data_IF_558789546122
#
_entry.id   IF_558789546122
#
_cell.length_a   1.000
_cell.length_b   1.000
_cell.length_c   1.000
_cell.angle_alpha   90.00
_cell.angle_beta   90.00
_cell.angle_gamma   90.00
#
_symmetry.space_group_name_H-M   'P 1'
#
loop_
_entity.id
_entity.type
_entity.pdbx_description
1 polymer ?
#
# COMPACT_ATOMS: atom_id res chain seq x y z
N UNK A 1 -33.89 -17.31 9.70
CA UNK A 1 -35.05 -16.55 10.17
C UNK A 1 -34.81 -15.26 10.16
N UNK A 2 -35.37 -14.35 9.66
CA UNK A 2 -35.55 -12.78 9.47
C UNK A 2 -34.76 -12.22 8.32
N UNK A 3 -35.36 -11.66 7.43
CA UNK A 3 -34.54 -10.88 6.19
C UNK A 3 -35.05 -9.64 6.60
N UNK A 4 -35.00 -8.19 7.22
CA UNK A 4 -35.18 -7.24 7.25
C UNK A 4 -35.20 -6.66 5.28
N UNK A 5 -35.65 -6.34 5.04
CA UNK A 5 -36.35 -5.00 4.29
C UNK A 5 -37.00 -3.98 4.66
N UNK A 6 -36.29 -2.78 4.62
CA UNK A 6 -37.51 -1.21 4.72
C UNK A 6 -36.76 -0.38 3.72
N UNK A 7 -38.55 -0.60 3.20
CA UNK A 7 -38.90 -0.30 2.58
C UNK A 7 -39.81 1.52 2.71
N UNK A 8 -39.63 2.50 2.04
CA UNK A 8 -40.81 3.86 2.61
C UNK A 8 -40.06 4.48 0.89
N UNK A 9 -41.49 4.41 -0.36
CA UNK A 9 -42.30 5.27 -0.04
C UNK A 9 -42.26 6.76 0.06
N UNK A 10 -42.66 7.52 -1.52
CA UNK A 10 -43.26 7.83 -1.35
C UNK A 10 -43.59 9.92 -0.89
N UNK A 11 -42.60 10.63 -1.81
CA UNK A 11 -43.30 12.18 -1.91
C UNK A 11 -43.38 12.56 -3.40
N UNK A 12 -43.98 11.75 -4.48
CA UNK A 12 -44.35 13.20 -5.76
C UNK A 12 -45.66 14.31 -4.91
N UNK A 13 -44.55 15.63 -5.42
CA UNK A 13 -45.50 16.97 -5.35
C UNK A 13 -45.45 17.71 -6.85
N UNK A 14 -46.19 17.05 -7.28
CA UNK A 14 -46.83 18.03 -8.92
C UNK A 14 -47.04 19.27 -8.51
N UNK A 15 -46.21 20.14 -9.27
CA UNK A 15 -46.51 21.65 -9.17
C UNK A 15 -47.02 21.55 -10.53
N UNK A 16 -48.56 22.66 -10.27
CA UNK A 16 -49.76 22.78 -11.41
C UNK A 16 -48.79 23.72 -12.44
N UNK A 17 -49.36 23.48 -13.56
CA UNK A 17 -49.01 24.24 -14.97
C UNK A 17 -49.77 25.68 -14.43
N UNK A 18 -49.85 26.69 -14.37
CA UNK A 18 -50.64 28.39 -14.54
C UNK A 18 -50.37 28.46 -15.43
N UNK A 19 -51.49 28.89 -16.72
CA UNK A 19 -51.22 29.31 -17.84
C UNK A 19 -52.25 30.80 -17.38
N UNK A 20 -51.79 32.01 -17.66
CA UNK A 20 -52.46 32.75 -16.95
C UNK A 20 -52.13 33.72 -18.53
N UNK A 21 -52.65 34.00 -19.84
CA UNK A 21 -53.44 35.16 -19.97
C UNK A 21 -52.91 36.53 -20.53
N UNK A 22 -51.92 36.32 -21.99
CA UNK A 22 -51.89 37.87 -22.70
C UNK A 22 -53.57 38.50 -22.87
N UNK A 23 -53.01 39.91 -22.71
CA UNK A 23 -53.98 40.87 -22.86
C UNK A 23 -53.37 41.02 -24.41
N UNK A 24 -54.30 41.30 -25.11
CA UNK A 24 -54.48 41.69 -26.61
C UNK A 24 -54.74 43.09 -25.65
N UNK A 25 -54.58 44.54 -26.39
CA UNK A 25 -54.58 45.79 -26.99
C UNK A 25 -53.59 46.34 -27.95
N UNK A 26 -54.08 47.40 -28.69
CA UNK A 26 -53.84 48.64 -29.45
C UNK A 26 -53.04 48.89 -30.08
N UNK A 27 -52.86 48.78 -31.20
CA UNK A 27 -52.06 48.91 -32.14
C UNK A 27 -52.29 50.67 -31.89
N UNK A 28 -51.31 51.52 -32.25
CA UNK A 28 -51.60 52.82 -32.66
C UNK A 28 -50.31 53.14 -33.94
N UNK A 29 -50.68 53.08 -35.14
CA UNK A 29 -50.25 53.54 -36.00
C UNK A 29 -49.87 54.96 -35.97
N UNK A 30 -48.32 55.34 -35.94
CA UNK A 30 -47.87 56.42 -35.80
C UNK A 30 -47.72 56.69 -37.44
N UNK A 31 -47.45 57.78 -38.25
CA UNK A 31 -47.47 57.65 -39.46
C UNK A 31 -46.05 58.69 -39.24
N UNK A 32 -44.76 58.23 -39.36
CA UNK A 32 -43.76 59.61 -39.85
C UNK A 32 -43.72 59.53 -40.88
N UNK A 33 -43.81 61.11 -40.87
CA UNK A 33 -44.01 61.82 -42.29
C UNK A 33 -42.05 61.91 -42.69
N UNK A 34 -41.93 60.81 -43.98
CA UNK A 34 -40.63 61.44 -44.50
C UNK A 34 -40.75 62.68 -45.04
N UNK A 35 -39.68 63.62 -44.10
CA UNK A 35 -38.70 64.78 -44.34
C UNK A 35 -38.38 64.67 -45.44
N UNK A 36 -38.82 65.18 -46.66
CA UNK A 36 -38.14 65.30 -48.00
C UNK A 36 -36.82 66.33 -48.03
N UNK A 37 -35.68 65.52 -46.97
CA UNK A 37 -35.03 67.05 -47.40
C UNK A 37 -33.76 66.62 -48.63
N UNK A 38 -34.02 67.73 -49.59
CA UNK A 38 -33.95 67.64 -50.81
C UNK A 38 -32.31 68.51 -50.26
N UNK A 39 -31.15 67.63 -49.95
CA UNK A 39 -29.56 67.98 -50.29
C UNK A 39 -29.74 68.93 -51.70
N UNK A 40 -29.55 69.96 -51.76
CA UNK A 40 -28.86 70.58 -52.72
C UNK A 40 -28.07 70.48 -53.04
N UNK A 41 -27.30 69.02 -54.13
CA UNK A 41 -26.23 68.88 -54.51
C UNK A 41 -25.99 70.22 -55.44
N UNK A 42 -24.59 70.60 -54.90
CA UNK A 42 -23.97 71.72 -56.13
C UNK A 42 -24.12 71.12 -57.31
N UNK A 43 -24.58 71.56 -58.17
CA UNK A 43 -24.45 71.14 -59.62
C UNK A 43 -23.59 71.79 -60.23
N UNK A 44 -23.01 73.17 -59.96
CA UNK A 44 -22.02 73.99 -60.17
C UNK A 44 -20.53 73.48 -60.12
N UNK A 45 -20.57 72.98 -59.07
CA UNK A 45 -19.11 72.43 -58.52
C UNK A 45 -18.91 70.87 -59.30
N UNK A 46 -20.28 70.15 -59.43
CA UNK A 46 -19.71 69.13 -60.35
C UNK A 46 -19.44 69.31 -61.78
N UNK A 47 -20.27 70.19 -62.24
CA UNK A 47 -19.72 70.45 -63.43
C UNK A 47 -18.29 70.75 -63.80
N UNK A 48 -17.57 72.12 -62.99
CA UNK A 48 -16.62 72.55 -62.83
C UNK A 48 -15.55 70.89 -62.75
N UNK A 49 -15.88 70.26 -61.42
CA UNK A 49 -15.10 68.82 -61.50
C UNK A 49 -15.32 68.01 -62.94
N UNK A 50 -15.81 68.01 -63.31
CA UNK A 50 -16.21 67.14 -64.94
C UNK A 50 -15.71 67.64 -66.00
N UNK A 51 -15.63 69.25 -65.83
CA UNK A 51 -14.33 69.59 -67.00
C UNK A 51 -13.19 69.17 -66.48
N UNK A 52 -12.54 69.72 -65.33
CA UNK A 52 -11.34 69.80 -64.83
C UNK A 52 -10.84 68.42 -64.98
N UNK A 53 -11.54 66.91 -64.87
CA UNK A 53 -11.55 65.99 -65.02
C UNK A 53 -10.93 65.32 -66.50
N UNK A 54 -11.68 65.92 -67.52
CA UNK A 54 -11.80 66.23 -68.98
C UNK A 54 -10.11 66.57 -69.44
N UNK A 55 -9.72 67.90 -69.20
CA UNK A 55 -8.96 68.95 -69.45
C UNK A 55 -7.36 67.98 -68.73
N UNK A 56 -7.49 67.67 -67.86
CA UNK A 56 -6.45 66.70 -67.21
C UNK A 56 -5.98 65.56 -67.81
N UNK A 57 -6.60 65.07 -68.65
CA UNK A 57 -6.71 63.64 -69.02
C UNK A 57 -6.20 63.91 -70.88
N UNK A 58 -6.23 64.80 -71.21
CA UNK A 58 -5.89 65.86 -72.09
C UNK A 58 -6.81 65.93 -73.49
N UNK A 59 -8.14 65.78 -72.97
CA UNK A 59 -9.47 65.97 -73.67
C UNK A 59 -10.12 67.55 -73.51
N UNK A 60 -10.72 67.90 -74.95
CA UNK A 60 -11.06 69.17 -75.18
C UNK A 60 -12.76 69.32 -74.84
N UNK A 61 -12.91 69.95 -73.59
CA UNK A 61 -13.77 69.93 -72.79
C UNK A 61 -15.00 70.48 -73.55
N UNK A 62 -14.85 71.12 -74.85
CA UNK A 62 -15.76 71.92 -75.32
C UNK A 62 -16.41 70.82 -76.54
N UNK A 63 -15.58 69.70 -76.99
CA UNK A 63 -16.13 68.69 -77.68
C UNK A 63 -17.15 67.56 -77.24
N UNK A 64 -18.39 67.18 -77.60
CA UNK A 64 -18.74 66.16 -77.28
C UNK A 64 -19.99 66.58 -76.16
N UNK A 65 -20.96 65.74 -75.82
CA UNK A 65 -21.93 65.68 -74.59
C UNK A 65 -21.26 66.29 -73.49
N UNK A 66 -22.02 67.44 -72.79
CA UNK A 66 -22.08 67.99 -71.56
C UNK A 66 -22.06 67.20 -70.50
N UNK A 67 -21.87 67.89 -69.13
CA UNK A 67 -22.05 67.45 -67.85
C UNK A 67 -23.43 67.24 -67.62
N UNK A 68 -24.06 67.97 -68.02
CA UNK A 68 -25.98 68.29 -67.99
C UNK A 68 -26.91 66.80 -68.56
N UNK A 69 -26.11 66.63 -69.75
CA UNK A 69 -26.72 65.36 -70.49
C UNK A 69 -25.98 64.09 -69.39
N UNK A 70 -25.06 63.63 -68.82
CA UNK A 70 -24.97 62.61 -68.22
C UNK A 70 -25.89 62.87 -66.79
N UNK A 71 -25.95 63.91 -66.21
CA UNK A 71 -26.78 64.11 -65.44
C UNK A 71 -27.76 63.78 -65.56
N UNK A 72 -28.66 64.45 -66.35
CA UNK A 72 -29.90 64.37 -66.65
C UNK A 72 -30.48 62.43 -67.25
N UNK A 73 -29.40 62.12 -67.56
CA UNK A 73 -29.59 60.63 -68.28
C UNK A 73 -29.28 59.83 -66.72
N UNK A 74 -28.47 60.44 -65.71
CA UNK A 74 -28.25 59.75 -64.19
C UNK A 74 -29.42 59.64 -63.64
N UNK A 75 -29.91 60.68 -63.83
CA UNK A 75 -31.20 60.78 -62.77
C UNK A 75 -32.53 60.22 -63.32
N UNK A 76 -32.82 59.61 -64.79
CA UNK A 76 -34.00 59.13 -65.45
C UNK A 76 -34.04 57.61 -64.82
N UNK A 77 -35.51 56.91 -65.36
CA UNK A 77 -35.77 56.14 -64.32
C UNK A 77 -36.36 55.10 -65.60
N UNK A 78 -35.22 53.90 -64.93
CA UNK A 78 -34.44 53.43 -64.58
C UNK A 78 -33.14 53.86 -64.64
N UNK A 79 -32.54 54.29 -63.36
CA UNK A 79 -31.30 55.20 -63.60
C UNK A 79 -29.98 53.82 -63.74
N UNK A 80 -29.17 54.60 -64.57
CA UNK A 80 -28.28 53.71 -65.38
C UNK A 80 -26.81 52.90 -64.18
N UNK A 81 -27.34 52.00 -64.35
CA UNK A 81 -26.94 50.93 -62.85
C UNK A 81 -25.01 50.76 -63.44
N UNK A 82 -24.76 51.30 -64.64
CA UNK A 82 -22.92 51.39 -64.58
C UNK A 82 -22.75 52.08 -66.08
N UNK A 83 -21.50 52.59 -66.05
CA UNK A 83 -20.58 53.43 -66.84
C UNK A 83 -21.39 52.92 -68.59
N UNK A 84 -21.61 51.87 -68.92
CA UNK A 84 -21.91 51.50 -70.32
C UNK A 84 -23.31 52.11 -70.19
N UNK A 85 -24.22 51.58 -69.51
CA UNK A 85 -25.47 52.33 -69.30
C UNK A 85 -25.57 53.14 -69.54
N UNK A 86 -24.81 53.72 -69.22
CA UNK A 86 -24.85 55.45 -69.10
C UNK A 86 -24.23 56.21 -70.68
N UNK A 87 -23.47 55.63 -70.77
CA UNK A 87 -22.87 56.01 -72.00
C UNK A 87 -23.42 55.38 -73.26
N UNK A 88 -24.55 54.46 -73.36
CA UNK A 88 -25.52 54.06 -74.63
C UNK A 88 -26.85 54.84 -74.56
N UNK A 89 -26.98 55.72 -72.77
CA UNK A 89 -28.42 56.42 -73.08
C UNK A 89 -27.84 57.64 -73.18
N UNK A 90 -26.79 58.22 -73.45
CA UNK A 90 -26.44 59.37 -73.66
C UNK A 90 -25.62 59.60 -74.88
N UNK A 91 -25.69 58.20 -76.00
CA UNK A 91 -24.88 57.92 -77.25
C UNK A 91 -23.64 58.82 -77.01
N UNK A 92 -22.38 58.80 -76.02
CA UNK A 92 -21.57 59.47 -75.74
C UNK A 92 -20.26 58.48 -76.36
N UNK A 93 -19.19 59.33 -75.67
CA UNK A 93 -17.82 58.81 -75.53
C UNK A 93 -17.53 58.07 -74.11
N UNK A 94 -17.52 57.04 -74.10
CA UNK A 94 -17.40 56.32 -72.73
C UNK A 94 -16.12 56.84 -72.02
N UNK A 95 -15.28 57.48 -72.06
CA UNK A 95 -13.93 57.88 -71.62
C UNK A 95 -15.31 59.12 -70.62
N UNK A 96 -15.71 59.64 -71.37
CA UNK A 96 -16.59 60.73 -70.41
C UNK A 96 -17.42 60.36 -70.09
N UNK A 97 -18.99 59.54 -70.05
CA UNK A 97 -19.36 58.86 -69.43
C UNK A 97 -18.79 58.21 -68.30
N UNK A 98 -17.37 57.43 -68.15
CA UNK A 98 -17.12 56.94 -67.17
C UNK A 98 -16.56 58.00 -65.86
N UNK A 99 -16.00 59.31 -66.41
CA UNK A 99 -16.24 60.75 -65.44
C UNK A 99 -17.39 61.11 -64.42
N UNK A 100 -18.42 60.77 -65.97
CA UNK A 100 -19.88 61.58 -65.13
C UNK A 100 -20.31 60.32 -64.04
N UNK A 101 -20.77 59.33 -64.68
CA UNK A 101 -20.63 57.99 -63.85
C UNK A 101 -20.03 58.16 -62.76
N UNK A 102 -19.01 58.12 -62.52
CA UNK A 102 -17.72 57.89 -61.14
C UNK A 102 -18.24 59.07 -60.44
N UNK A 103 -18.25 60.22 -61.17
CA UNK A 103 -18.78 61.49 -60.40
C UNK A 103 -20.21 61.64 -59.69
N UNK A 104 -21.16 60.99 -60.26
CA UNK A 104 -22.27 61.49 -59.57
C UNK A 104 -22.77 59.87 -59.19
N UNK A 105 -22.17 58.97 -58.85
CA UNK A 105 -22.10 57.70 -58.02
C UNK A 105 -21.68 57.93 -56.51
N UNK A 106 -21.05 58.67 -56.70
CA UNK A 106 -20.45 59.31 -55.43
C UNK A 106 -21.17 60.23 -55.01
N UNK A 107 -21.75 61.34 -55.58
CA UNK A 107 -22.52 62.55 -55.35
C UNK A 107 -24.00 62.13 -54.76
N UNK A 108 -24.37 61.16 -55.40
CA UNK A 108 -25.92 60.82 -55.02
C UNK A 108 -25.64 59.21 -54.20
N UNK A 109 -24.25 58.79 -53.58
CA UNK A 109 -24.47 57.76 -52.64
C UNK A 109 -25.19 58.55 -51.10
N UNK A 110 -26.20 57.40 -51.11
CA UNK A 110 -27.04 57.93 -49.75
C UNK A 110 -26.17 58.14 -48.55
N UNK A 111 -26.00 59.30 -47.74
CA UNK A 111 -25.08 59.44 -46.93
C UNK A 111 -25.50 58.72 -45.69
N UNK A 112 -27.03 58.11 -45.30
CA UNK A 112 -27.24 57.93 -44.44
C UNK A 112 -27.66 55.99 -44.59
N UNK A 113 -26.70 55.65 -44.09
CA UNK A 113 -26.36 53.84 -43.83
C UNK A 113 -26.31 54.14 -41.63
N UNK A 114 -27.07 55.08 -41.70
CA UNK A 114 -27.52 55.42 -39.76
C UNK A 114 -27.73 54.23 -39.33
N UNK A 115 -26.80 53.32 -38.79
CA UNK A 115 -27.14 52.53 -38.23
C UNK A 115 -28.59 52.20 -37.27
N UNK A 116 -29.41 51.17 -37.70
CA UNK A 116 -31.10 51.29 -37.22
C UNK A 116 -30.61 51.31 -34.95
N UNK A 117 -30.79 52.38 -34.45
CA UNK A 117 -30.97 52.00 -32.89
C UNK A 117 -31.89 50.51 -32.54
N UNK A 118 -31.21 50.06 -32.01
CA UNK A 118 -32.56 48.73 -31.41
C UNK A 118 -33.85 49.72 -30.54
N UNK A 119 -34.49 49.22 -30.98
CA UNK A 119 -36.28 49.65 -30.31
C UNK A 119 -36.00 49.53 -28.81
N UNK A 120 -36.28 50.41 -27.85
CA UNK A 120 -36.41 50.15 -26.32
C UNK A 120 -36.94 48.57 -25.98
N UNK A 121 -38.25 48.21 -26.60
CA UNK A 121 -39.13 47.12 -26.50
C UNK A 121 -38.00 45.93 -26.62
N UNK A 122 -36.89 45.93 -27.85
CA UNK A 122 -36.18 44.92 -27.86
C UNK A 122 -35.38 44.98 -26.80
N UNK A 123 -34.47 45.95 -26.03
CA UNK A 123 -33.25 45.78 -25.27
C UNK A 123 -34.17 45.48 -23.83
N UNK A 124 -35.17 45.52 -23.65
CA UNK A 124 -35.80 45.38 -22.65
C UNK A 124 -36.07 43.48 -22.93
N UNK A 125 -36.91 42.96 -23.84
CA UNK A 125 -36.68 41.73 -23.90
C UNK A 125 -35.22 41.15 -24.14
N UNK A 126 -33.96 41.90 -24.47
CA UNK A 126 -33.23 40.63 -24.53
C UNK A 126 -32.58 40.94 -22.63
N UNK A 127 -32.72 41.89 -22.29
CA UNK A 127 -32.39 42.36 -20.85
C UNK A 127 -32.88 40.78 -19.55
N UNK A 128 -34.15 41.03 -20.08
CA UNK A 128 -35.24 39.91 -19.15
C UNK A 128 -34.95 38.45 -19.49
N UNK A 129 -34.55 38.12 -21.24
CA UNK A 129 -34.18 37.18 -21.65
C UNK A 129 -32.77 36.11 -20.81
N UNK A 130 -31.47 38.05 -20.70
CA UNK A 130 -30.56 37.33 -20.01
C UNK A 130 -30.58 37.25 -18.63
N UNK A 131 -31.20 37.87 -17.64
CA UNK A 131 -31.65 37.29 -16.24
C UNK A 131 -32.08 36.01 -16.13
N UNK A 132 -33.35 35.46 -16.89
CA UNK A 132 -33.58 34.72 -17.09
C UNK A 132 -32.66 33.04 -17.26
N UNK A 133 -31.89 33.34 -17.94
CA UNK A 133 -31.01 32.53 -18.60
C UNK A 133 -30.12 32.14 -17.02
N UNK A 134 -29.72 33.92 -16.96
CA UNK A 134 -28.55 33.72 -15.92
C UNK A 134 -29.03 33.24 -14.46
N UNK A 135 -30.14 33.12 -13.93
CA UNK A 135 -30.48 32.70 -12.87
C UNK A 135 -30.87 31.67 -13.34
N UNK A 136 -31.24 30.59 -14.51
CA UNK A 136 -31.51 29.14 -14.82
C UNK A 136 -30.13 29.01 -14.32
N UNK A 137 -29.23 28.93 -15.25
CA UNK A 137 -27.90 29.02 -14.96
C UNK A 137 -26.97 28.64 -13.54
N UNK A 138 -27.30 29.82 -12.52
CA UNK A 138 -27.35 29.86 -11.36
C UNK A 138 -27.62 28.59 -10.94
N UNK A 139 -29.13 28.27 -10.97
CA UNK A 139 -29.96 27.28 -10.30
C UNK A 139 -29.30 25.74 -10.33
N UNK A 140 -28.72 25.93 -11.64
CA UNK A 140 -28.32 24.24 -12.53
C UNK A 140 -26.97 24.18 -11.25
N UNK A 141 -26.09 25.33 -11.48
CA UNK A 141 -24.93 25.35 -10.78
C UNK A 141 -25.05 24.98 -9.46
N UNK A 142 -25.77 25.21 -8.67
CA UNK A 142 -26.21 24.96 -7.40
C UNK A 142 -26.66 23.66 -6.91
N UNK A 143 -27.71 23.43 -7.82
CA UNK A 143 -27.50 21.80 -7.23
C UNK A 143 -26.06 20.97 -7.89
N UNK A 144 -25.59 20.86 -8.65
CA UNK A 144 -24.21 20.45 -8.66
C UNK A 144 -23.55 20.64 -7.79
N UNK A 145 -23.33 21.68 -7.39
CA UNK A 145 -22.08 22.12 -5.76
C UNK A 145 -22.69 21.28 -4.78
N UNK A 146 -24.14 21.29 -4.91
CA UNK A 146 -24.95 20.23 -3.53
C UNK A 146 -24.50 18.67 -3.44
N UNK A 147 -24.50 18.17 -5.03
CA UNK A 147 -24.53 17.36 -5.24
C UNK A 147 -23.37 16.66 -5.33
N UNK A 148 -22.08 17.69 -5.68
CA UNK A 148 -20.67 17.44 -5.16
C UNK A 148 -20.37 17.25 -4.33
N UNK A 149 -20.48 18.28 -3.11
CA UNK A 149 -20.69 18.37 -1.96
C UNK A 149 -21.32 16.85 -1.41
N UNK A 150 -22.60 16.51 -1.06
CA UNK A 150 -22.80 15.42 -0.86
C UNK A 150 -22.13 14.04 -1.34
N UNK A 151 -21.43 13.96 -2.40
CA UNK A 151 -20.80 13.05 -3.33
C UNK A 151 -19.27 13.00 -2.72
N UNK A 152 -18.75 13.96 -1.88
CA UNK A 152 -17.38 14.06 -1.22
C UNK A 152 -17.69 13.76 0.24
N UNK A 153 -18.53 14.30 0.82
CA UNK A 153 -19.29 13.55 2.13
C UNK A 153 -19.40 12.53 2.08
N UNK A 154 -20.02 12.03 1.04
CA UNK A 154 -19.96 10.62 1.34
C UNK A 154 -18.90 9.67 1.32
N UNK A 155 -17.93 10.04 -0.18
CA UNK A 155 -17.08 9.40 -0.23
C UNK A 155 -15.53 9.46 1.13
N UNK A 156 -15.44 10.67 1.64
CA UNK A 156 -14.67 11.18 2.83
C UNK A 156 -15.31 9.54 4.18
N UNK A 157 -16.80 9.85 4.27
CA UNK A 157 -17.57 9.00 5.44
C UNK A 157 -17.00 7.51 5.28
N UNK A 158 -17.54 6.84 3.68
CA UNK A 158 -16.67 5.94 3.47
C UNK A 158 -15.36 5.41 3.55
N UNK A 159 -14.50 6.25 3.44
CA UNK A 159 -13.01 6.05 3.91
C UNK A 159 -12.92 6.12 4.88
N UNK A 160 -13.88 7.18 6.03
CA UNK A 160 -13.45 6.83 7.26
C UNK A 160 -13.47 5.37 8.03
N UNK A 161 -15.12 5.14 7.51
CA UNK A 161 -15.45 3.79 8.07
C UNK A 161 -14.94 2.29 7.30
N UNK A 162 -14.48 2.53 6.43
CA UNK A 162 -12.88 1.86 5.94
C UNK A 162 -11.76 1.70 6.88
N UNK A 163 -11.79 3.01 7.39
CA UNK A 163 -10.33 2.86 8.33
C UNK A 163 -10.44 1.94 9.66
N UNK A 164 -11.75 2.64 9.80
CA UNK A 164 -12.49 2.24 11.07
C UNK A 164 -12.31 0.60 11.56
N UNK A 165 -13.10 -0.39 10.27
CA UNK A 165 -12.92 -1.57 9.97
C UNK A 165 -11.45 -1.86 10.14
N UNK A 166 -10.66 -1.49 9.61
CA UNK A 166 -9.05 -2.09 9.75
C UNK A 166 -8.54 -1.64 10.48
N UNK A 167 -8.80 -0.76 11.17
CA UNK A 167 -8.47 0.02 12.39
C UNK A 167 -9.08 -1.44 13.75
N UNK A 168 -10.52 -2.05 13.12
CA UNK A 168 -10.85 -3.06 14.46
C UNK A 168 -10.30 -4.16 13.57
N UNK A 169 -9.97 -4.76 12.74
CA UNK A 169 -9.13 -6.05 12.42
C UNK A 169 -7.79 -6.04 13.06
N UNK A 170 -7.13 -4.90 12.98
CA UNK A 170 -5.67 -4.63 13.68
C UNK A 170 -5.61 -4.83 14.51
N UNK A 171 -6.51 -4.23 15.99
CA UNK A 171 -6.25 -4.63 16.94
C UNK A 171 -6.63 -6.35 17.21
N UNK A 172 -7.50 -6.83 16.84
CA UNK A 172 -8.06 -8.26 16.78
C UNK A 172 -7.00 -9.10 16.43
N UNK A 173 -5.72 -8.67 15.54
CA UNK A 173 -4.65 -9.15 15.32
C UNK A 173 -3.65 -9.43 16.45
N UNK A 174 -3.66 -8.02 16.88
CA UNK A 174 -2.64 -7.57 17.86
C UNK A 174 -3.33 -8.56 19.54
N UNK A 175 -4.13 -8.32 19.51
CA UNK A 175 -4.97 -9.60 20.57
C UNK A 175 -4.49 -11.29 20.66
N UNK A 176 -4.45 -11.49 19.04
CA UNK A 176 -4.54 -12.88 18.84
C UNK A 176 -2.73 -12.96 18.73
N UNK A 177 -1.63 -11.79 18.76
CA UNK A 177 -0.65 -12.20 18.69
C UNK A 177 0.13 -12.31 20.03
N UNK A 178 -0.70 -11.32 20.82
CA UNK A 178 -0.23 -11.11 22.94
C UNK A 178 -0.89 -12.72 23.28
N UNK A 179 -1.68 -12.89 22.78
CA UNK A 179 -2.52 -14.55 23.40
C UNK A 179 -1.10 -15.68 22.51
N UNK A 180 0.03 -15.29 21.62
CA UNK A 180 0.41 -16.33 20.71
C UNK A 180 1.94 -16.13 21.58
N UNK A 181 2.30 -14.70 21.83
CA UNK A 181 3.12 -14.76 22.46
C UNK A 181 3.18 -15.35 24.03
N UNK A 182 2.46 -15.29 24.88
CA UNK A 182 2.17 -15.82 26.32
C UNK A 182 2.16 -17.09 26.18
N UNK A 183 1.62 -17.41 24.84
CA UNK A 183 1.96 -19.28 24.83
C UNK A 183 3.24 -19.59 24.48
N UNK A 184 4.07 -19.11 23.80
CA UNK A 184 5.53 -19.38 22.87
C UNK A 184 6.34 -19.30 24.86
N UNK A 185 5.60 -17.71 25.54
CA UNK A 185 6.67 -17.88 26.58
C UNK A 185 6.61 -19.00 27.81
N UNK A 186 5.20 -19.29 27.69
CA UNK A 186 4.66 -20.56 28.76
C UNK A 186 5.53 -21.96 28.21
N UNK A 187 5.40 -22.27 26.99
CA UNK A 187 5.97 -23.86 26.69
C UNK A 187 7.27 -23.05 26.33
N UNK A 188 7.99 -21.75 26.43
CA UNK A 188 9.60 -22.41 26.72
C UNK A 188 9.81 -22.60 28.08
N UNK A 189 8.96 -21.95 29.00
CA UNK A 189 9.06 -22.58 30.51
C UNK A 189 9.09 -23.94 30.75
N UNK A 190 8.23 -24.35 30.19
CA UNK A 190 7.83 -25.62 30.20
C UNK A 190 9.05 -26.44 29.61
N UNK A 191 9.99 -25.94 28.57
CA UNK A 191 11.06 -26.82 27.87
C UNK A 191 12.30 -26.57 29.19
N UNK A 192 12.46 -25.46 29.39
CA UNK A 192 13.74 -24.70 30.51
C UNK A 192 13.34 -25.96 31.66
N UNK A 193 12.29 -26.04 32.18
CA UNK A 193 11.81 -26.92 33.28
C UNK A 193 12.31 -28.43 32.78
N UNK A 194 11.71 -29.24 31.62
CA UNK A 194 12.03 -30.27 31.42
C UNK A 194 13.59 -30.53 31.47
N UNK A 195 14.24 -29.63 30.73
CA UNK A 195 15.88 -29.65 30.58
C UNK A 195 16.59 -29.51 32.01
N UNK A 196 15.49 -29.13 32.68
CA UNK A 196 16.36 -29.10 34.22
C UNK A 196 16.37 -30.59 35.22
N UNK A 197 15.13 -31.37 34.85
CA UNK A 197 14.71 -32.38 35.24
C UNK A 197 15.35 -33.63 34.40
N UNK A 198 15.78 -33.17 33.23
CA UNK A 198 16.78 -34.22 32.40
C UNK A 198 18.59 -34.21 32.87
N UNK A 199 18.47 -33.03 33.50
CA UNK A 199 19.78 -32.91 34.13
C UNK A 199 20.52 -33.59 35.51
N UNK A 200 19.01 -33.76 36.45
CA UNK A 200 18.58 -34.08 37.74
C UNK A 200 18.65 -35.34 37.44
N UNK A 201 17.65 -36.21 36.50
CA UNK A 201 18.17 -37.47 36.40
C UNK A 201 19.34 -38.02 36.08
N UNK A 202 20.25 -37.19 34.64
CA UNK A 202 21.34 -37.81 34.71
C UNK A 202 22.22 -37.50 35.86
N UNK A 203 22.53 -36.63 36.68
CA UNK A 203 22.88 -36.49 37.74
C UNK A 203 22.73 -37.60 39.07
N UNK A 204 21.29 -38.27 39.06
CA UNK A 204 20.96 -39.33 39.68
C UNK A 204 21.24 -40.65 39.13
N UNK A 205 21.14 -41.00 38.06
CA UNK A 205 21.85 -41.94 37.33
C UNK A 205 23.27 -42.26 37.47
N UNK A 206 23.73 -40.73 37.47
CA UNK A 206 25.44 -41.09 38.00
C UNK A 206 25.52 -42.06 39.68
N UNK A 207 24.68 -41.17 40.12
CA UNK A 207 24.57 -41.65 41.52
C UNK A 207 24.55 -43.14 41.76
N UNK A 208 23.52 -43.74 41.14
CA UNK A 208 22.79 -44.94 40.80
C UNK A 208 24.13 -45.71 40.71
N UNK A 209 24.49 -45.65 39.45
CA UNK A 209 25.88 -46.06 38.95
C UNK A 209 26.88 -46.34 40.04
N UNK A 210 27.51 -45.51 40.74
CA UNK A 210 28.95 -45.80 41.67
C UNK A 210 28.28 -46.25 42.97
N UNK A 211 26.72 -46.32 43.09
CA UNK A 211 26.20 -47.00 44.64
C UNK A 211 26.17 -48.54 43.81
N UNK A 212 25.84 -48.70 42.58
CA UNK A 212 25.37 -50.29 42.22
C UNK A 212 27.23 -51.03 41.93
N UNK A 213 28.10 -50.31 41.10
CA UNK A 213 29.81 -50.41 41.92
C UNK A 213 29.88 -50.82 43.31
N UNK A 214 29.69 -50.00 44.20
CA UNK A 214 30.00 -49.73 45.55
C UNK A 214 29.45 -51.29 46.06
N UNK A 215 28.19 -51.38 45.97
CA UNK A 215 27.48 -52.68 46.13
C UNK A 215 28.50 -54.36 45.54
N UNK A 216 28.80 -53.95 43.92
CA UNK A 216 29.23 -54.91 43.42
C UNK A 216 31.06 -55.24 43.90
N UNK A 217 31.66 -54.48 44.50
CA UNK A 217 32.65 -54.01 45.36
C UNK A 217 32.47 -55.08 46.53
N UNK A 218 31.57 -54.34 47.79
CA UNK A 218 30.89 -55.29 48.92
C UNK A 218 30.81 -56.64 48.84
N UNK A 219 30.09 -56.99 47.35
CA UNK A 219 29.78 -58.20 47.39
C UNK A 219 30.97 -59.27 47.13
N UNK A 220 31.95 -58.77 46.22
CA UNK A 220 33.00 -59.67 46.25
C UNK A 220 34.13 -59.41 47.47
N UNK A 221 33.86 -58.59 47.99
CA UNK A 221 34.92 -58.21 49.91
C UNK A 221 34.03 -58.95 50.40
N UNK A 222 32.84 -58.88 50.40
CA UNK A 222 31.98 -60.39 51.29
C UNK A 222 32.33 -61.72 50.73
N UNK A 223 32.85 -62.17 49.63
CA UNK A 223 32.84 -63.52 49.15
C UNK A 223 34.37 -63.95 49.63
N UNK A 224 35.00 -62.85 49.35
CA UNK A 224 36.79 -62.78 49.94
C UNK A 224 37.03 -63.28 51.01
N UNK A 225 36.22 -62.28 51.81
CA UNK A 225 35.73 -62.72 53.50
C UNK A 225 35.56 -63.75 53.90
N UNK A 226 34.48 -64.93 53.50
CA UNK A 226 34.03 -65.81 53.30
C UNK A 226 34.91 -66.97 53.19
N UNK A 227 35.82 -66.80 51.57
CA UNK A 227 36.59 -67.82 51.47
C UNK A 227 37.82 -67.70 52.53
N UNK A 228 37.76 -66.64 53.34
CA UNK A 228 39.15 -66.60 53.93
C UNK A 228 38.55 -67.24 55.57
N UNK A 229 37.65 -67.07 55.92
CA UNK A 229 36.78 -67.74 57.18
C UNK A 229 36.56 -69.60 56.67
N UNK A 230 36.44 -69.82 55.61
CA UNK A 230 36.26 -71.57 55.03
C UNK A 230 37.72 -71.90 55.21
N UNK A 231 39.03 -71.06 54.90
CA UNK A 231 40.00 -71.31 54.92
C UNK A 231 40.47 -71.73 56.52
N UNK A 232 40.24 -70.19 57.65
CA UNK A 232 40.69 -69.96 59.03
C UNK A 232 40.47 -71.63 59.29
N UNK A 233 38.88 -71.94 59.15
CA UNK A 233 38.09 -72.89 59.79
C UNK A 233 38.80 -73.87 59.49
N UNK A 234 39.43 -74.67 58.31
CA UNK A 234 40.27 -75.74 57.73
C UNK A 234 40.81 -75.69 58.60
N UNK A 235 42.09 -74.62 59.24
CA UNK A 235 43.61 -74.17 59.95
C UNK A 235 42.99 -74.74 61.11
N UNK A 236 42.26 -74.21 61.74
CA UNK A 236 41.69 -74.34 63.33
C UNK A 236 41.22 -75.43 63.41
N UNK A 237 41.04 -76.51 62.26
CA UNK A 237 40.56 -77.93 62.53
C UNK A 237 41.98 -79.14 62.19
N UNK A 238 43.02 -78.09 61.43
CA UNK A 238 44.06 -79.04 61.01
C UNK A 238 45.16 -79.03 62.33
N UNK A 239 45.11 -77.71 63.25
CA UNK A 239 46.42 -77.20 64.14
C UNK A 239 46.24 -77.99 64.90
N UNK A 240 45.25 -78.36 65.81
CA UNK A 240 45.25 -79.83 67.14
C UNK A 240 45.34 -80.60 66.46
N UNK A 241 45.02 -81.07 65.22
CA UNK A 241 46.19 -82.56 64.61
C UNK A 241 47.28 -82.83 64.75
N UNK A 242 48.03 -81.29 63.79
CA UNK A 242 49.29 -81.58 64.26
C UNK A 242 49.99 -80.95 65.62
N UNK A 243 49.42 -80.43 65.92
CA UNK A 243 49.98 -80.28 67.60
C UNK A 243 49.84 -82.01 68.37
N UNK A 244 48.78 -82.89 68.15
CA UNK A 244 48.97 -84.28 68.28
C UNK A 244 49.92 -85.07 67.80
N UNK A 245 49.77 -85.11 66.47
CA UNK A 245 50.96 -86.00 65.88
C UNK A 245 52.53 -85.03 66.38
N UNK A 246 52.30 -83.40 66.42
CA UNK A 246 53.85 -83.20 67.46
C UNK A 246 53.95 -84.32 68.90
N UNK A 247 52.94 -83.79 69.79
CA UNK A 247 53.03 -84.71 70.91
C UNK A 247 53.94 -85.77 70.53
N UNK A 248 52.76 -86.75 69.71
CA UNK A 248 53.15 -87.93 70.00
C UNK A 248 54.80 -88.22 69.38
N UNK A 249 55.43 -87.45 68.07
CA UNK A 249 56.67 -87.56 67.49
C UNK A 249 57.37 -87.25 69.10
N UNK A 250 57.37 -86.24 70.13
CA UNK A 250 58.09 -86.14 71.16
C UNK A 250 58.35 -86.99 71.91
N UNK A 251 57.29 -87.49 72.74
CA UNK A 251 56.92 -88.85 72.85
C UNK A 251 57.80 -90.39 72.86
N UNK A 252 58.13 -89.88 71.09
CA UNK A 252 58.62 -91.26 70.45
C UNK A 252 60.22 -90.75 70.82
N UNK A 253 60.41 -89.66 70.83
CA UNK A 253 61.84 -88.83 70.68
C UNK A 253 62.23 -89.38 72.56
N UNK A 254 61.47 -88.79 73.46
CA UNK A 254 61.51 -88.83 74.64
C UNK A 254 62.01 -90.57 75.19
N UNK A 255 61.32 -91.73 74.60
CA UNK A 255 61.21 -93.05 74.79
C UNK A 255 62.76 -93.10 73.93
N UNK A 256 62.72 -93.11 72.66
CA UNK A 256 64.14 -93.59 72.01
C UNK A 256 65.27 -92.84 72.75
N UNK A 257 65.41 -91.84 73.19
CA UNK A 257 66.65 -91.15 74.26
C UNK A 257 66.08 -91.65 75.54
N UNK A 258 65.41 -92.00 76.24
CA UNK A 258 65.58 -92.97 77.38
C UNK A 258 66.22 -94.30 77.51
N UNK A 259 65.68 -94.64 76.28
CA UNK A 259 66.26 -95.68 75.81
C UNK A 259 67.58 -96.35 75.03
N UNK A 260 68.07 -95.08 74.46
CA UNK A 260 69.73 -94.60 74.15
C UNK A 260 70.33 -94.96 75.70
N UNK A 261 69.71 -93.42 76.51
CA UNK A 261 70.45 -93.64 77.84
C UNK A 261 70.25 -94.55 79.05
N UNK A 262 69.51 -95.36 78.81
CA UNK A 262 69.73 -96.70 79.41
C UNK A 262 70.80 -97.55 79.03
N UNK A 263 70.88 -97.73 77.18
CA UNK A 263 72.03 -98.33 76.97
C UNK A 263 73.40 -97.62 76.79
N UNK A 264 73.62 -96.58 77.37
CA UNK A 264 74.86 -95.78 77.79
C UNK A 264 74.88 -96.40 79.27
N UNK A 265 73.89 -96.10 80.18
CA UNK A 265 74.29 -96.89 81.52
C UNK A 265 74.27 -98.10 81.45
N UNK A 266 73.80 -99.12 81.08
CA UNK A 266 74.41 -100.39 80.28
C UNK A 266 75.63 -100.69 80.31
N UNK A 267 76.05 -99.70 78.85
CA UNK A 267 77.51 -100.02 78.89
C UNK A 267 78.62 -99.83 79.52
N UNK A 268 78.04 -98.78 80.42
CA UNK A 268 79.28 -97.95 81.47
C UNK A 268 79.26 -98.26 82.23
N UNK A 269 77.84 -99.17 82.87
CA UNK A 269 78.28 -100.55 83.70
C UNK A 269 78.87 -101.70 83.62
N UNK A 270 78.82 -102.28 82.35
CA UNK A 270 79.48 -103.11 82.05
C UNK A 270 80.82 -102.59 81.73
N UNK A 271 81.35 -101.74 81.34
CA UNK A 271 82.66 -101.37 81.14
C UNK A 271 83.11 -101.11 82.45
N UNK A 272 82.82 -100.54 83.88
CA UNK A 272 83.48 -100.91 85.30
C UNK A 272 83.25 -102.05 85.49
N UNK A 273 82.49 -102.93 85.43
CA UNK A 273 82.51 -104.58 85.32
C UNK A 273 84.00 -105.32 84.76
N UNK A 274 84.05 -105.06 83.62
CA UNK A 274 85.22 -105.37 82.65
C UNK A 274 86.72 -104.61 83.03
N UNK A 275 86.94 -103.78 83.98
CA UNK A 275 88.25 -103.64 84.68
C UNK A 275 88.59 -103.90 85.86
N UNK A 276 87.70 -105.50 86.48
CA UNK A 276 88.22 -105.95 87.79
C UNK A 276 88.09 -107.17 87.14
N UNK A 277 89.29 -107.70 86.69
CA UNK A 277 90.40 -108.99 86.71
C UNK A 277 90.24 -109.46 84.85
N UNK A 278 91.79 -108.87 84.82
CA UNK A 278 92.92 -110.17 84.81
C UNK A 278 94.59 -109.13 84.79
N UNK A 279 95.30 -109.94 85.99
CA UNK A 279 96.47 -109.59 85.67
C UNK A 279 96.97 -109.66 84.74
N UNK A 280 99.15 -109.35 84.89
CA UNK A 280 99.59 -109.29 83.37
C UNK A 280 100.47 -110.55 83.85
N UNK A 281 100.84 -111.07 82.90
CA UNK A 281 101.92 -111.94 81.83
C UNK A 281 102.48 -111.88 81.29
N UNK A 282 103.85 -111.28 81.64
CA UNK A 282 105.17 -111.21 80.35
C UNK A 282 105.33 -112.59 79.42
N UNK A 283 105.76 -112.83 78.45
CA UNK A 283 107.04 -113.41 78.13
C UNK A 283 107.32 -113.27 76.74
N UNK A 284 108.37 -112.91 76.20
CA UNK A 284 109.57 -112.50 75.20
C UNK A 284 109.31 -111.21 74.06
#
# INVERSE_FOLDING_TARGET
MNKNTISACDTINTAKTSICHLPADSLSVGVSQAVSQSVSLDTNHLRHQFVSMIAEKGGDASRGNQFDTYLKAFQSTPPPASVKSLQKMVRGEYKRAKYAFDLLSKAFEPSNKQQREKPLWFNEHESKLANVLQNEMTSIWQRVDVEIQALAEYRAKYAENKVELLNREIMEYLDLLDEKEMAVEKLQAEIDSIVQLKIELAKQQAIDEQREASLQQFKQDISELKQRELEFIKDSVRVPELERLLKAKEEQYEEMKARFDQMRDYYTKHSSTNNRQLEPVNEE
#
